data_IF_898773593764
#
_entry.id   IF_898773593764
#
_cell.length_a   1.000
_cell.length_b   1.000
_cell.length_c   1.000
_cell.angle_alpha   90.00
_cell.angle_beta   90.00
_cell.angle_gamma   90.00
#
_symmetry.space_group_name_H-M   'P 1'
#
loop_
_entity.id
_entity.type
_entity.pdbx_description
1 polymer ?
#
# COMPACT_ATOMS: atom_id res chain seq x y z
N UNK A 1 -22.11 -4.65 4.18
CA UNK A 1 -21.77 -4.35 5.15
C UNK A 1 -22.85 -2.41 5.67
N UNK A 2 -23.26 -2.64 6.60
CA UNK A 2 -23.68 -1.24 6.78
C UNK A 2 -22.94 -0.65 8.24
N UNK A 3 -23.41 0.74 8.76
CA UNK A 3 -23.13 1.00 9.86
C UNK A 3 -23.67 1.07 10.53
N UNK A 4 -23.71 2.08 11.98
CA UNK A 4 -24.99 1.42 13.14
C UNK A 4 -26.15 2.48 12.54
N UNK A 5 -25.75 3.62 11.64
CA UNK A 5 -26.66 4.64 11.49
C UNK A 5 -27.79 3.54 9.93
N UNK A 6 -27.52 2.27 9.53
CA UNK A 6 -27.73 2.18 8.45
C UNK A 6 -27.17 2.79 7.26
N UNK A 7 -26.21 3.57 7.09
CA UNK A 7 -25.27 3.71 5.83
C UNK A 7 -24.54 2.74 5.40
N UNK A 8 -24.45 2.50 3.90
CA UNK A 8 -23.96 1.72 3.31
C UNK A 8 -22.58 1.70 3.13
N UNK A 9 -21.53 0.91 3.80
CA UNK A 9 -20.01 1.08 3.58
C UNK A 9 -19.14 0.42 2.34
N UNK A 10 -19.52 -0.98 2.20
CA UNK A 10 -19.12 -1.56 1.06
C UNK A 10 -20.03 -3.12 0.85
N UNK A 11 -20.33 -3.15 -0.49
CA UNK A 11 -21.20 -4.32 -0.92
C UNK A 11 -20.33 -5.05 -1.80
N UNK A 12 -20.70 -6.60 -1.69
CA UNK A 12 -20.11 -7.53 -2.76
C UNK A 12 -21.08 -7.25 -4.13
N UNK A 13 -20.05 -6.61 -5.37
CA UNK A 13 -20.65 -6.52 -6.86
C UNK A 13 -20.54 -7.97 -7.41
N UNK A 14 -20.11 -8.79 -7.98
CA UNK A 14 -19.92 -9.60 -8.50
C UNK A 14 -18.99 -10.64 -7.66
N UNK A 15 -18.84 -10.56 -6.53
CA UNK A 15 -18.46 -11.67 -5.58
C UNK A 15 -17.71 -11.61 -5.43
N UNK A 16 -17.37 -13.04 -4.81
CA UNK A 16 -16.21 -14.08 -4.97
C UNK A 16 -15.78 -14.97 -6.12
N UNK A 17 -14.90 -14.92 -6.97
CA UNK A 17 -14.47 -16.65 -7.97
C UNK A 17 -13.75 -17.19 -7.61
N UNK A 18 -13.52 -18.61 -7.67
CA UNK A 18 -12.03 -19.28 -7.66
C UNK A 18 -12.18 -19.88 -9.04
N UNK A 19 -10.61 -20.05 -9.37
CA UNK A 19 -10.06 -21.36 -10.17
C UNK A 19 -9.08 -21.99 -9.75
N UNK A 20 -9.52 -22.88 -10.24
CA UNK A 20 -8.70 -24.46 -9.79
C UNK A 20 -8.46 -25.38 -10.83
N UNK A 21 -7.33 -25.52 -10.57
CA UNK A 21 -6.40 -26.73 -11.34
C UNK A 21 -6.32 -27.93 -11.02
N UNK A 22 -6.09 -28.96 -11.32
CA UNK A 22 -5.53 -30.54 -10.71
C UNK A 22 -3.86 -30.60 -10.60
N UNK A 23 -3.42 -29.33 -11.51
CA UNK A 23 -1.92 -29.66 -11.77
C UNK A 23 -1.20 -28.54 -10.42
N UNK A 24 -2.05 -27.65 -10.60
CA UNK A 24 -1.44 -26.18 -9.91
C UNK A 24 -2.41 -25.68 -8.68
N UNK A 25 -3.30 -26.43 -8.42
CA UNK A 25 -4.07 -26.21 -7.17
C UNK A 25 -4.95 -24.69 -7.44
N UNK A 26 -5.41 -23.83 -6.62
CA UNK A 26 -5.86 -22.27 -6.70
C UNK A 26 -4.82 -21.45 -8.10
N UNK A 27 -5.59 -21.21 -8.97
CA UNK A 27 -5.12 -20.38 -9.79
C UNK A 27 -5.28 -18.69 -10.06
N UNK A 28 -6.05 -18.69 -9.51
CA UNK A 28 -7.08 -17.48 -9.44
C UNK A 28 -7.76 -17.04 -8.53
N UNK A 29 -8.21 -16.10 -8.13
CA UNK A 29 -8.86 -15.74 -6.94
C UNK A 29 -9.58 -14.38 -7.28
N UNK A 30 -10.51 -14.19 -7.00
CA UNK A 30 -11.53 -12.72 -7.36
C UNK A 30 -12.27 -12.20 -6.62
N UNK A 31 -12.07 -10.79 -6.14
CA UNK A 31 -13.32 -10.49 -5.21
C UNK A 31 -13.72 -9.59 -6.12
N UNK A 32 -14.63 -8.87 -6.35
CA UNK A 32 -15.51 -7.52 -6.57
C UNK A 32 -16.25 -6.83 -5.95
N UNK A 33 -16.25 -5.83 -5.45
CA UNK A 33 -17.20 -4.95 -4.98
C UNK A 33 -17.83 -4.01 -5.70
N UNK A 34 -19.09 -3.74 -5.36
CA UNK A 34 -20.00 -2.28 -5.63
C UNK A 34 -18.58 -0.98 -5.31
N UNK A 35 -18.64 -0.45 -6.66
CA UNK A 35 -17.71 1.29 -6.44
C UNK A 35 -18.58 2.22 -6.33
N UNK A 36 -19.01 3.40 -5.40
CA UNK A 36 -19.55 4.65 -5.64
C UNK A 36 -19.04 5.74 -6.59
N UNK A 37 -19.65 6.70 -7.29
CA UNK A 37 -19.13 7.43 -7.73
C UNK A 37 -18.16 8.21 -7.34
N UNK A 38 -18.54 8.87 -6.53
CA UNK A 38 -17.53 9.50 -5.41
C UNK A 38 -16.38 9.23 -4.58
N UNK A 39 -16.11 7.24 -4.18
CA UNK A 39 -15.59 6.57 -3.51
C UNK A 39 -14.28 7.48 -4.13
N UNK A 40 -13.09 7.05 -3.45
CA UNK A 40 -12.02 7.83 -3.68
C UNK A 40 -11.29 6.64 -2.72
N UNK A 41 -9.84 5.95 -3.72
CA UNK A 41 -8.99 4.92 -3.22
C UNK A 41 -7.46 5.26 -2.84
N UNK A 42 -7.09 5.41 -1.50
CA UNK A 42 -6.03 5.03 -1.34
C UNK A 42 -4.87 3.99 -0.72
N UNK A 43 -3.91 4.27 -0.41
CA UNK A 43 -3.07 3.51 0.23
C UNK A 43 -2.13 2.37 -0.64
N UNK A 44 -1.84 0.93 -0.82
CA UNK A 44 -1.17 0.49 -1.60
C UNK A 44 0.38 0.23 -1.69
N UNK A 45 1.08 0.98 -0.60
CA UNK A 45 2.17 1.12 -0.29
C UNK A 45 3.05 2.02 -1.36
N UNK A 46 3.76 1.33 -1.75
CA UNK A 46 4.98 2.23 -2.55
C UNK A 46 4.48 1.95 -3.62
N UNK A 47 3.98 3.02 -4.38
CA UNK A 47 2.91 3.16 -5.50
C UNK A 47 3.85 4.78 -6.13
N UNK A 48 4.02 5.11 -7.43
CA UNK A 48 4.91 6.07 -7.32
C UNK A 48 4.00 7.37 -8.23
N UNK A 49 2.49 6.99 -8.58
CA UNK A 49 1.37 7.70 -8.66
C UNK A 49 0.54 8.60 -8.29
N UNK A 50 -0.34 9.19 -8.61
CA UNK A 50 -1.08 9.96 -7.78
C UNK A 50 -1.77 8.67 -6.77
N UNK A 51 -2.16 9.90 -5.37
CA UNK A 51 -2.61 9.48 -4.00
C UNK A 51 -4.02 8.87 -4.57
N UNK A 52 -4.46 9.63 -5.45
CA UNK A 52 -6.15 9.09 -5.61
C UNK A 52 -5.69 7.78 -5.95
N UNK A 53 -6.25 6.43 -6.20
CA UNK A 53 -5.99 5.23 -6.81
C UNK A 53 -7.18 5.11 -7.56
N UNK A 54 -7.83 5.57 -7.73
CA UNK A 54 -9.26 5.65 -8.25
C UNK A 54 -8.65 5.39 -10.23
N UNK A 55 -9.41 4.68 -11.01
CA UNK A 55 -9.38 4.61 -11.92
C UNK A 55 -7.52 4.34 -12.82
N UNK A 56 -6.86 3.43 -11.53
CA UNK A 56 -5.93 2.70 -11.74
C UNK A 56 -6.15 1.56 -11.89
N UNK A 57 -5.45 0.45 -12.42
CA UNK A 57 -4.80 -0.76 -12.32
C UNK A 57 -3.55 -0.86 -11.68
N UNK A 58 -3.35 -1.30 -10.39
CA UNK A 58 -2.31 -2.17 -9.64
C UNK A 58 -1.83 -3.09 -9.51
N UNK A 59 -0.40 -3.64 -8.69
CA UNK A 59 -0.10 -4.81 -8.71
C UNK A 59 1.18 -5.08 -7.59
N UNK A 60 0.75 -5.99 -6.89
CA UNK A 60 1.77 -6.29 -5.78
C UNK A 60 2.25 -7.45 -6.00
N UNK A 61 3.71 -7.01 -6.58
CA UNK A 61 5.20 -7.81 -6.80
C UNK A 61 6.39 -7.90 -6.40
N UNK A 62 7.05 -8.04 -5.16
CA UNK A 62 8.30 -6.94 -4.92
C UNK A 62 8.92 -7.43 -6.46
N UNK A 63 9.64 -6.41 -7.15
CA UNK A 63 10.23 -5.95 -7.88
C UNK A 63 11.80 -5.22 -7.95
N UNK A 64 12.49 -5.87 -8.36
CA UNK A 64 13.73 -4.85 -8.20
C UNK A 64 13.00 -3.52 -9.82
N UNK A 65 12.85 -2.41 -9.37
CA UNK A 65 12.74 -1.42 -10.74
C UNK A 65 13.50 -0.20 -10.44
N UNK A 66 14.60 -0.54 -11.33
CA UNK A 66 15.26 0.83 -11.77
C UNK A 66 15.01 1.38 -12.28
N UNK A 67 15.27 2.94 -11.86
CA UNK A 67 15.37 3.81 -12.96
C UNK A 67 13.69 4.19 -13.00
N UNK A 68 12.66 3.98 -12.21
CA UNK A 68 11.13 4.10 -11.71
C UNK A 68 11.04 5.29 -12.44
N UNK A 69 9.66 5.07 -13.03
CA UNK A 69 8.93 6.51 -13.19
C UNK A 69 7.87 6.16 -12.42
N UNK A 70 6.83 7.28 -12.81
CA UNK A 70 5.39 7.40 -12.32
C UNK A 70 4.46 6.40 -12.60
N UNK A 71 4.70 6.00 -13.93
CA UNK A 71 3.68 5.27 -14.27
C UNK A 71 4.39 4.16 -14.12
N UNK A 72 5.54 3.62 -13.45
CA UNK A 72 6.22 2.27 -13.37
C UNK A 72 5.55 1.17 -11.59
N UNK A 73 5.05 0.38 -12.76
CA UNK A 73 4.47 -1.21 -11.40
C UNK A 73 4.68 -2.22 -11.94
N UNK A 74 5.38 -3.13 -10.92
CA UNK A 74 5.42 -2.73 -9.82
C UNK A 74 6.63 -2.19 -9.20
N UNK A 75 6.97 -2.50 -7.79
CA UNK A 75 8.09 -1.74 -6.87
C UNK A 75 8.13 -2.33 -6.02
N UNK A 76 9.31 -1.61 -5.19
CA UNK A 76 10.54 -2.60 -4.53
C UNK A 76 9.25 -2.94 -3.20
N UNK A 77 8.38 -2.70 -2.55
CA UNK A 77 6.74 -3.46 -1.47
C UNK A 77 5.89 -3.15 -2.09
N UNK A 78 4.95 -4.31 -1.35
CA UNK A 78 3.85 -5.04 -1.34
C UNK A 78 2.91 -4.65 -0.16
N UNK A 79 2.30 -3.41 -0.06
CA UNK A 79 1.61 -3.43 1.14
C UNK A 79 0.23 -3.56 0.62
N UNK A 80 -0.28 -4.85 0.52
CA UNK A 80 -2.14 -5.54 0.26
C UNK A 80 -3.15 -4.67 1.02
N UNK A 81 -3.01 -3.46 1.11
CA UNK A 81 -4.25 -2.63 1.95
C UNK A 81 -4.06 -1.36 0.97
N UNK A 82 -5.59 -0.97 1.10
CA UNK A 82 -6.35 0.07 0.26
C UNK A 82 -7.10 0.90 1.57
N UNK A 83 -7.68 1.62 1.45
CA UNK A 83 -8.67 2.57 2.08
C UNK A 83 -9.67 2.98 0.86
N UNK A 84 -10.77 2.88 1.13
CA UNK A 84 -11.91 3.31 0.62
C UNK A 84 -12.58 4.45 1.58
N UNK A 85 -12.95 5.68 0.64
CA UNK A 85 -13.77 6.98 0.80
C UNK A 85 -15.11 7.44 0.62
N UNK A 86 -16.06 7.52 1.06
CA UNK A 86 -17.15 8.09 0.41
C UNK A 86 -17.88 8.57 1.59
N UNK A 87 -18.76 9.56 0.92
CA UNK A 87 -19.42 10.50 1.48
C UNK A 87 -19.19 10.65 3.26
N UNK A 88 -17.82 10.85 3.37
CA UNK A 88 -16.96 11.36 4.44
C UNK A 88 -16.80 9.78 5.26
N UNK A 89 -17.35 8.48 5.03
CA UNK A 89 -17.39 7.25 5.77
C UNK A 89 -15.85 6.54 4.74
N UNK A 90 -15.10 6.31 6.05
CA UNK A 90 -13.90 5.44 5.89
C UNK A 90 -13.61 3.86 5.92
N UNK A 91 -13.53 3.24 5.19
CA UNK A 91 -13.26 1.70 5.47
C UNK A 91 -11.77 1.45 4.84
N UNK A 92 -11.27 0.45 5.21
CA UNK A 92 -10.66 -0.30 4.57
C UNK A 92 -10.48 -2.01 4.43
N UNK A 93 -9.44 -2.33 3.86
CA UNK A 93 -9.49 -3.53 3.36
C UNK A 93 -8.24 -3.91 3.14
N UNK A 94 -7.54 -4.91 4.03
CA UNK A 94 -6.10 -5.78 3.98
C UNK A 94 -6.70 -6.93 3.38
N UNK A 95 -5.70 -7.90 2.44
CA UNK A 95 -6.18 -8.58 1.82
C UNK A 95 -4.46 -8.94 2.21
N UNK A 96 -4.90 -10.04 3.07
CA UNK A 96 -3.90 -10.96 3.45
C UNK A 96 -3.86 -12.42 3.16
N UNK A 97 -3.06 -11.91 1.66
CA UNK A 97 -2.36 -12.73 0.91
C UNK A 97 -0.85 -12.37 0.40
N UNK A 98 0.48 -13.17 0.34
CA UNK A 98 1.57 -12.50 -0.48
C UNK A 98 1.35 -13.48 -1.84
N UNK A 99 0.61 -13.85 -2.24
CA UNK A 99 0.70 -13.82 -3.72
C UNK A 99 0.34 -13.05 -4.48
N UNK A 100 1.41 -12.78 -5.70
CA UNK A 100 1.06 -11.72 -7.11
C UNK A 100 -0.35 -11.59 -6.59
N UNK A 101 -0.51 -10.18 -6.58
CA UNK A 101 -1.51 -9.75 -6.31
C UNK A 101 -2.10 -8.47 -7.30
N UNK A 102 -3.29 -8.09 -8.14
CA UNK A 102 -3.75 -7.43 -8.93
C UNK A 102 -4.89 -6.70 -8.48
N UNK A 103 -5.08 -5.23 -8.72
CA UNK A 103 -6.43 -4.23 -8.06
C UNK A 103 -6.47 -3.58 -9.10
N UNK A 104 -7.98 -3.10 -9.09
CA UNK A 104 -8.43 -2.66 -9.92
C UNK A 104 -9.40 -1.48 -9.37
N UNK A 105 -9.30 -0.46 -9.07
CA UNK A 105 -9.92 0.82 -8.52
C UNK A 105 -10.53 1.92 -9.96
N UNK A 106 -11.97 0.73 -9.93
CA UNK A 106 -12.71 1.40 -10.55
C UNK A 106 -12.21 2.33 -12.25
N UNK A 107 -11.02 1.17 -12.87
CA UNK A 107 -10.49 1.40 -14.26
C UNK A 107 -10.88 0.58 -15.27
N UNK A 108 -11.34 -0.55 -14.78
CA UNK A 108 -12.26 -1.23 -16.17
C UNK A 108 -13.37 -1.36 -15.73
N UNK A 109 -14.32 -1.14 -15.28
CA UNK A 109 -15.82 -0.71 -14.90
C UNK A 109 -15.99 1.03 -13.78
N UNK A 110 -16.25 1.63 -13.83
CA UNK A 110 -16.32 2.91 -12.66
C UNK A 110 -17.36 2.41 -11.49
N UNK A 111 -18.07 1.59 -11.93
CA UNK A 111 -19.11 1.03 -10.68
C UNK A 111 -18.25 -0.35 -10.13
N UNK A 112 -17.01 -1.01 -10.06
CA UNK A 112 -16.66 -1.62 -9.28
C UNK A 112 -15.33 -1.63 -8.89
N UNK A 113 -14.76 -1.91 -7.55
CA UNK A 113 -13.44 -2.26 -7.52
C UNK A 113 -12.93 -3.74 -6.98
N UNK A 114 -12.10 -4.55 -7.32
CA UNK A 114 -11.64 -5.51 -7.53
C UNK A 114 -10.62 -5.80 -7.29
N UNK A 115 -10.20 -7.29 -6.66
CA UNK A 115 -8.67 -7.49 -6.37
C UNK A 115 -8.51 -8.95 -7.07
N UNK A 116 -7.64 -9.28 -7.72
CA UNK A 116 -7.01 -10.97 -7.91
C UNK A 116 -6.10 -11.45 -7.40
N UNK A 117 -6.16 -12.59 -7.25
CA UNK A 117 -4.83 -13.14 -6.14
C UNK A 117 -4.19 -14.97 -7.63
N UNK A 118 -3.00 -14.63 -7.91
CA UNK A 118 -2.40 -15.60 -8.14
C UNK A 118 -2.72 -16.98 -7.54
N UNK A 119 -3.07 -17.18 -6.43
CA UNK A 119 -2.83 -18.45 -5.64
C UNK A 119 -3.41 -17.98 -4.22
N UNK A 120 -2.79 -19.11 -3.23
CA UNK A 120 -2.89 -18.94 -1.55
C UNK A 120 -4.81 -19.42 -1.41
N UNK A 121 -5.12 -18.71 -0.33
CA UNK A 121 -6.36 -18.21 0.08
C UNK A 121 -7.24 -16.87 0.40
N UNK A 122 -8.35 -17.19 -0.29
CA UNK A 122 -8.98 -15.45 -0.31
C UNK A 122 -9.06 -15.12 1.03
N UNK A 123 -8.31 -14.28 2.14
CA UNK A 123 -8.53 -14.01 3.22
C UNK A 123 -8.18 -12.89 3.67
N UNK A 124 -9.16 -11.32 3.76
CA UNK A 124 -9.25 -10.43 3.44
C UNK A 124 -10.11 -9.64 5.03
N UNK A 125 -10.02 -8.86 5.39
CA UNK A 125 -10.54 -8.33 6.25
C UNK A 125 -10.41 -6.44 6.07
N UNK A 126 -12.12 -6.54 6.64
CA UNK A 126 -13.19 -5.10 6.23
C UNK A 126 -12.77 -4.10 7.52
N UNK A 127 -11.91 -3.72 7.89
CA UNK A 127 -11.76 -2.37 9.02
C UNK A 127 -12.49 -1.04 8.89
N UNK A 128 -13.41 -1.31 9.31
CA UNK A 128 -14.49 0.23 9.33
C UNK A 128 -14.11 1.47 10.18
N UNK A 129 -14.24 2.74 9.43
CA UNK A 129 -13.79 3.67 10.09
C UNK A 129 -15.08 4.82 11.05
N UNK A 130 -15.32 5.29 11.14
CA UNK A 130 -15.92 6.27 10.17
C UNK A 130 -14.33 7.30 9.12
N UNK A 131 -13.50 7.22 10.19
CA UNK A 131 -12.45 7.84 9.80
C UNK A 131 -11.21 7.41 8.92
N UNK A 132 -10.89 7.98 8.39
CA UNK A 132 -9.17 7.49 7.62
C UNK A 132 -8.12 7.00 9.04
N UNK A 133 -8.14 7.93 9.82
CA UNK A 133 -6.88 7.46 11.21
C UNK A 133 -7.83 6.67 11.76
N UNK A 134 -9.24 6.24 12.00
CA UNK A 134 -9.20 5.17 12.58
C UNK A 134 -9.14 3.78 12.07
N UNK A 135 -9.56 3.82 10.50
CA UNK A 135 -9.26 2.49 9.87
C UNK A 135 -7.87 2.32 9.92
N UNK A 136 -6.67 3.10 9.60
CA UNK A 136 -5.46 3.16 10.11
C UNK A 136 -5.20 2.71 11.39
N UNK A 137 -5.52 3.35 12.42
CA UNK A 137 -5.73 2.51 13.91
C UNK A 137 -5.80 0.91 13.99
N UNK A 138 -6.95 0.78 13.47
CA UNK A 138 -7.19 -0.59 13.42
C UNK A 138 -6.47 -1.80 12.34
N UNK A 139 -6.22 -0.77 11.52
CA UNK A 139 -4.82 -1.47 10.81
C UNK A 139 -3.46 -2.38 11.60
N UNK A 140 -3.10 -1.10 12.65
CA UNK A 140 -1.81 -1.33 13.17
C UNK A 140 -2.34 -2.08 14.38
N UNK A 141 -3.57 -1.64 14.61
CA UNK A 141 -3.99 -3.16 15.93
C UNK A 141 -3.59 -4.74 15.57
N UNK A 142 -3.83 -4.64 14.35
CA UNK A 142 -3.72 -6.45 13.32
C UNK A 142 -2.49 -6.63 13.17
N UNK A 143 -1.82 -5.72 12.41
CA UNK A 143 -0.39 -5.95 11.91
C UNK A 143 1.12 -5.10 12.55
N UNK A 144 0.56 -4.45 13.69
CA UNK A 144 1.85 -3.85 14.96
C UNK A 144 2.05 -2.41 14.54
N UNK A 145 2.20 -1.56 15.56
CA UNK A 145 2.54 -0.50 15.74
C UNK A 145 3.76 0.08 15.33
N UNK A 146 4.12 0.91 14.89
CA UNK A 146 5.73 0.85 14.38
C UNK A 146 6.69 1.31 15.89
N UNK A 147 7.59 0.86 15.52
CA UNK A 147 8.58 0.76 16.79
C UNK A 147 9.27 2.29 16.99
N UNK A 148 9.14 3.19 18.42
CA UNK A 148 9.55 4.18 17.99
C UNK A 148 11.27 4.63 17.93
N UNK A 149 11.53 5.47 16.60
CA UNK A 149 12.91 5.12 16.40
C UNK A 149 13.95 5.59 17.33
N UNK A 150 14.91 5.87 17.22
CA UNK A 150 16.09 6.87 18.44
C UNK A 150 15.98 7.62 17.85
N UNK A 151 16.12 9.35 18.38
CA UNK A 151 16.00 10.78 18.01
C UNK A 151 17.22 10.68 16.55
N UNK A 152 18.27 10.28 16.60
CA UNK A 152 19.07 10.42 15.58
C UNK A 152 18.64 10.49 13.76
N UNK A 153 17.95 8.70 14.31
CA UNK A 153 17.83 8.42 13.35
C UNK A 153 16.42 9.26 12.12
N UNK A 154 16.23 10.74 12.58
CA UNK A 154 15.04 11.26 12.22
C UNK A 154 16.02 12.52 11.40
N UNK A 155 17.55 12.80 11.79
CA UNK A 155 17.98 13.76 11.52
C UNK A 155 18.36 13.63 10.31
N UNK A 156 19.75 13.81 9.81
CA UNK A 156 19.80 14.54 8.26
C UNK A 156 20.77 13.56 8.08
N UNK A 157 20.25 12.14 6.89
CA UNK A 157 21.33 11.46 6.61
C UNK A 157 22.19 11.63 5.71
N UNK A 158 23.17 11.93 5.76
CA UNK A 158 24.36 11.70 4.11
C UNK A 158 24.80 10.45 3.92
N UNK A 159 24.36 9.67 2.72
CA UNK A 159 24.73 8.93 1.98
C UNK A 159 25.06 8.72 0.16
N UNK A 160 25.85 8.00 0.21
CA UNK A 160 26.23 8.35 -1.09
C UNK A 160 26.74 6.44 -1.88
N UNK A 161 26.68 6.20 -2.88
CA UNK A 161 27.11 4.59 -3.11
C UNK A 161 28.43 4.76 -3.96
N UNK A 162 29.74 5.43 -3.62
CA UNK A 162 29.95 5.05 -2.27
C UNK A 162 30.56 6.52 -1.40
N UNK A 163 30.79 6.14 -0.31
CA UNK A 163 32.01 6.96 -0.35
C UNK A 163 32.89 5.71 0.49
N UNK A 164 34.38 6.34 -0.20
CA UNK A 164 35.65 5.30 0.14
C UNK A 164 36.49 5.72 -0.35
N UNK A 165 38.37 5.73 0.26
CA UNK A 165 38.37 5.64 1.29
C UNK A 165 37.57 5.62 2.77
N UNK A 166 38.23 5.72 3.72
CA UNK A 166 37.53 6.14 5.34
C UNK A 166 38.48 7.98 5.30
N UNK A 167 39.19 7.89 4.49
CA UNK A 167 39.26 9.42 4.72
C UNK A 167 38.41 10.36 3.85
N UNK A 168 37.78 9.66 2.86
CA UNK A 168 36.79 10.53 2.42
C UNK A 168 35.49 10.19 3.30
N UNK A 169 35.32 9.62 3.83
CA UNK A 169 34.01 9.53 4.84
C UNK A 169 34.49 10.87 5.97
N UNK A 170 35.66 10.82 6.82
CA UNK A 170 36.00 11.65 7.63
C UNK A 170 36.02 12.96 6.88
N UNK A 171 36.15 13.47 5.91
CA UNK A 171 36.21 14.34 5.30
C UNK A 171 35.35 15.14 5.11
N UNK A 172 33.92 14.48 4.81
CA UNK A 172 32.49 14.72 4.70
C UNK A 172 32.08 15.00 6.05
N UNK A 173 32.37 14.02 6.73
CA UNK A 173 32.16 14.58 8.55
C UNK A 173 32.81 16.29 8.74
N UNK A 174 34.03 16.27 8.47
CA UNK A 174 34.55 17.35 8.63
C UNK A 174 33.77 18.45 8.01
N UNK A 175 33.95 18.23 7.20
CA UNK A 175 32.75 19.41 6.02
C UNK A 175 31.63 19.67 6.82
N UNK A 176 30.96 18.98 7.03
CA UNK A 176 29.33 19.28 8.01
C UNK A 176 29.82 19.66 9.45
N UNK A 177 30.63 19.94 10.01
CA UNK A 177 30.76 20.89 11.08
C UNK A 177 31.43 21.98 10.56
N UNK A 178 32.70 22.01 9.87
CA UNK A 178 32.95 23.25 9.83
C UNK A 178 32.32 24.08 8.70
N UNK A 179 31.31 23.95 8.52
CA UNK A 179 29.84 24.44 7.48
C UNK A 179 28.91 24.73 8.26
N UNK A 180 29.31 24.04 9.84
CA UNK A 180 27.93 24.32 10.52
C UNK A 180 26.60 23.87 10.00
N UNK A 181 26.53 22.81 9.07
CA UNK A 181 25.35 21.99 8.19
C UNK A 181 25.16 20.83 9.70
N UNK A 182 24.00 20.46 10.14
CA UNK A 182 23.54 19.43 10.94
C UNK A 182 23.82 18.12 10.41
N UNK A 183 23.92 17.16 10.59
CA UNK A 183 24.05 15.53 10.04
C UNK A 183 24.41 14.92 11.68
N UNK A 184 23.28 13.99 11.02
CA UNK A 184 23.30 12.79 12.42
C UNK A 184 23.80 11.33 12.04
N UNK A 185 24.15 11.11 10.77
CA UNK A 185 24.87 10.10 10.30
C UNK A 185 25.34 10.09 8.80
N UNK A 186 26.18 9.62 8.58
CA UNK A 186 27.11 9.44 7.27
C UNK A 186 26.77 7.70 6.70
#
# INVERSE_FOLDING_TARGET
>A
VYDREGRLINRDGGGFSARRTILQGTTDLRVEKECREDELFFGMGDKPGPLNLRGQQLENWNTDAFSYGAATDPLYKSIPFFFGLSGGQAYGIFVDNPHRSRFDFAATDPQTVSWNLSGGEMNYYLLYGPSLLRVAQRYHDLTGKPALPPLWSLGFQQCRWSYYPEERVREVCREFRERRIPCDAI
#
